data_IF_390872861642
#
_entry.id   IF_390872861642
#
_cell.length_a   1.000
_cell.length_b   1.000
_cell.length_c   1.000
_cell.angle_alpha   90.00
_cell.angle_beta   90.00
_cell.angle_gamma   90.00
#
_symmetry.space_group_name_H-M   'P 1'
#
loop_
_entity.id
_entity.type
_entity.pdbx_description
1 polymer ?
#
# COMPACT_ATOMS: atom_id res chain seq x y z
N UNK A 1 -13.53 -15.82 -34.85
CA UNK A 1 -14.65 -14.39 -34.55
C UNK A 1 -14.11 -13.61 -35.04
N UNK A 2 -13.10 -12.99 -35.29
CA UNK A 2 -12.63 -11.44 -35.87
C UNK A 2 -13.09 -11.82 -37.83
N UNK A 3 -12.51 -12.67 -38.19
CA UNK A 3 -13.07 -12.80 -39.33
C UNK A 3 -14.38 -12.67 -40.29
N UNK A 4 -15.70 -12.93 -39.02
CA UNK A 4 -16.61 -13.08 -39.03
C UNK A 4 -17.23 -11.82 -38.82
N UNK A 5 -16.40 -10.58 -37.68
CA UNK A 5 -16.64 -9.59 -37.81
C UNK A 5 -16.53 -8.99 -38.41
N UNK A 6 -15.44 -8.79 -39.16
CA UNK A 6 -14.40 -7.99 -40.38
C UNK A 6 -15.09 -8.27 -41.71
N UNK A 7 -16.08 -9.71 -41.75
CA UNK A 7 -16.72 -10.06 -42.97
C UNK A 7 -17.72 -9.64 -42.84
N UNK A 8 -18.81 -9.30 -41.37
CA UNK A 8 -19.93 -8.38 -41.79
C UNK A 8 -19.74 -6.54 -41.39
N UNK A 9 -18.81 -6.56 -41.20
CA UNK A 9 -18.88 -4.82 -40.50
C UNK A 9 -17.05 -4.56 -41.89
N UNK A 10 -17.31 -3.22 -41.89
CA UNK A 10 -16.33 -2.14 -42.40
C UNK A 10 -15.75 -1.67 -41.16
N UNK A 11 -14.66 -2.82 -40.40
CA UNK A 11 -14.19 -2.70 -39.21
C UNK A 11 -13.14 -1.77 -39.74
N UNK A 12 -13.04 -0.56 -39.71
CA UNK A 12 -11.81 0.40 -39.35
C UNK A 12 -10.28 -0.14 -38.27
N UNK A 13 -10.56 -0.25 -37.23
CA UNK A 13 -10.17 -0.70 -35.96
C UNK A 13 -10.61 -1.57 -34.93
N UNK A 14 -9.71 -2.60 -34.80
CA UNK A 14 -10.30 -3.25 -33.34
C UNK A 14 -9.72 -3.01 -32.09
N UNK A 15 -10.51 -2.95 -30.86
CA UNK A 15 -10.33 -2.16 -29.79
C UNK A 15 -10.14 -3.51 -29.13
N UNK A 16 -8.72 -3.55 -28.49
CA UNK A 16 -8.17 -4.89 -28.09
C UNK A 16 -7.51 -4.69 -26.28
N UNK A 17 -8.37 -5.70 -25.48
CA UNK A 17 -7.57 -5.66 -24.38
C UNK A 17 -5.79 -6.43 -24.70
N UNK A 18 -5.25 -6.47 -23.72
CA UNK A 18 -3.29 -7.25 -23.64
C UNK A 18 -3.72 -7.91 -24.48
N UNK A 19 -4.41 -9.07 -23.73
CA UNK A 19 -4.64 -10.64 -24.30
C UNK A 19 -4.94 -10.98 -25.55
N UNK A 20 -6.20 -10.05 -26.12
CA UNK A 20 -6.30 -9.85 -27.28
C UNK A 20 -5.56 -9.24 -28.44
N UNK A 21 -4.55 -8.55 -28.23
CA UNK A 21 -3.52 -8.10 -28.90
C UNK A 21 -2.47 -8.92 -29.09
N UNK A 22 -1.84 -9.81 -28.27
CA UNK A 22 -0.82 -10.94 -28.28
C UNK A 22 -1.20 -12.05 -29.35
N UNK A 23 -2.91 -12.58 -29.71
CA UNK A 23 -3.38 -12.91 -30.14
C UNK A 23 -3.68 -13.00 -31.40
N UNK A 24 -3.91 -11.47 -31.50
CA UNK A 24 -4.05 -10.92 -32.65
C UNK A 24 -2.63 -10.87 -34.06
N UNK A 25 -1.89 -10.75 -33.26
CA UNK A 25 -0.45 -10.47 -34.15
C UNK A 25 -0.44 -12.23 -34.47
N UNK A 26 -0.78 -13.02 -34.50
CA UNK A 26 -0.96 -14.43 -35.02
C UNK A 26 -1.70 -14.29 -36.23
N UNK A 27 -2.57 -13.52 -36.21
CA UNK A 27 -3.40 -13.93 -37.07
C UNK A 27 -3.23 -12.74 -38.68
N UNK A 28 -2.10 -12.70 -38.85
CA UNK A 28 -2.12 -12.53 -40.22
C UNK A 28 -2.13 -13.11 -41.53
N UNK A 29 -1.46 -14.72 -41.37
CA UNK A 29 -1.66 -15.39 -42.24
C UNK A 29 -2.97 -15.76 -42.35
N UNK A 30 -3.90 -15.85 -41.21
CA UNK A 30 -5.64 -16.33 -41.26
C UNK A 30 -6.44 -15.55 -41.96
N UNK A 31 -5.81 -13.95 -41.99
CA UNK A 31 -6.72 -12.63 -42.53
C UNK A 31 -6.45 -12.88 -44.09
N UNK A 32 -4.98 -13.06 -44.32
CA UNK A 32 -4.73 -13.43 -46.08
C UNK A 32 -5.30 -14.68 -46.52
N UNK A 33 -5.57 -15.66 -45.47
CA UNK A 33 -6.04 -16.90 -46.30
C UNK A 33 -7.75 -16.49 -47.04
N UNK A 34 -8.52 -16.00 -46.19
CA UNK A 34 -9.98 -15.46 -45.73
C UNK A 34 -10.12 -14.48 -46.63
N UNK A 35 -9.03 -13.73 -47.69
CA UNK A 35 -8.87 -12.67 -48.41
C UNK A 35 -9.23 -11.30 -47.90
N UNK A 36 -9.48 -11.15 -46.26
CA UNK A 36 -10.05 -9.79 -45.83
C UNK A 36 -8.84 -9.40 -45.03
N UNK A 37 -9.07 -7.79 -45.18
CA UNK A 37 -7.93 -6.59 -44.43
C UNK A 37 -7.77 -6.78 -43.12
N UNK A 38 -7.06 -7.12 -42.43
CA UNK A 38 -6.56 -7.08 -41.22
C UNK A 38 -7.01 -5.72 -40.20
N UNK A 39 -7.97 -5.37 -39.55
CA UNK A 39 -8.23 -4.42 -38.92
C UNK A 39 -6.75 -3.58 -38.19
N UNK A 40 -7.30 -2.29 -37.55
CA UNK A 40 -6.33 -1.45 -37.04
C UNK A 40 -6.60 -2.53 -36.10
N UNK A 41 -5.60 -2.85 -34.65
CA UNK A 41 -5.33 -2.81 -33.76
C UNK A 41 -5.19 -2.06 -32.21
N UNK A 42 -6.29 -1.50 -31.84
CA UNK A 42 -5.70 -0.37 -31.13
C UNK A 42 -6.35 -0.77 -29.49
N UNK A 43 -4.99 -0.73 -28.79
CA UNK A 43 -5.38 -0.97 -27.49
C UNK A 43 -6.28 -0.36 -26.64
N UNK A 44 -7.18 -0.52 -25.79
CA UNK A 44 -8.35 -0.16 -25.21
C UNK A 44 -7.61 0.46 -23.82
N UNK A 45 -8.11 1.73 -23.29
CA UNK A 45 -7.49 2.51 -22.13
C UNK A 45 -7.64 1.40 -20.93
N UNK A 46 -6.53 1.91 -19.77
CA UNK A 46 -6.69 0.69 -19.34
C UNK A 46 -6.52 1.87 -17.63
N UNK A 47 -7.13 1.36 -17.06
CA UNK A 47 -8.02 2.69 -15.85
C UNK A 47 -8.01 1.90 -14.57
N UNK A 48 -7.57 3.04 -13.61
CA UNK A 48 -7.72 2.38 -12.24
C UNK A 48 -8.50 3.92 -11.68
N UNK A 49 -9.47 3.46 -11.16
CA UNK A 49 -10.38 4.04 -10.22
C UNK A 49 -9.95 3.97 -8.75
N UNK A 50 -9.93 5.67 -8.43
CA UNK A 50 -9.43 5.57 -6.82
C UNK A 50 -10.36 6.34 -6.06
N UNK A 51 -11.22 5.68 -5.24
CA UNK A 51 -12.26 6.17 -4.31
C UNK A 51 -11.10 7.22 -3.28
N UNK A 52 -11.65 8.12 -2.86
CA UNK A 52 -11.07 9.02 -1.36
C UNK A 52 -10.58 8.33 -0.26
N UNK A 53 -11.45 7.01 -0.01
CA UNK A 53 -10.77 6.73 0.85
C UNK A 53 -9.45 5.89 0.95
N UNK A 54 -9.34 5.62 -0.14
CA UNK A 54 -7.86 4.97 -0.92
C UNK A 54 -6.97 6.46 -1.24
N UNK A 55 -7.20 7.19 -1.61
CA UNK A 55 -6.76 8.12 -1.99
C UNK A 55 -6.08 9.22 -0.84
N UNK A 56 -6.43 8.95 0.23
CA UNK A 56 -6.16 9.32 1.48
C UNK A 56 -4.89 8.48 2.34
N UNK A 57 -4.95 7.15 2.18
CA UNK A 57 -4.21 6.73 2.21
C UNK A 57 -2.45 6.61 1.29
N UNK A 58 -2.82 6.69 -0.26
CA UNK A 58 -2.07 7.10 -0.70
C UNK A 58 -1.16 8.07 -0.51
N UNK A 59 -1.89 9.44 -0.33
CA UNK A 59 -1.32 10.90 0.33
C UNK A 59 -0.65 10.86 1.52
N UNK A 60 -0.76 10.09 2.62
CA UNK A 60 -0.72 9.48 3.70
C UNK A 60 0.54 9.16 3.91
N UNK A 61 1.60 8.33 2.73
CA UNK A 61 2.17 7.18 3.13
C UNK A 61 3.29 7.87 1.98
N UNK A 62 2.45 8.81 0.82
CA UNK A 62 3.39 9.36 -0.52
C UNK A 62 3.59 8.40 -1.35
N UNK A 63 2.57 7.67 -1.63
CA UNK A 63 2.55 6.14 -2.69
C UNK A 63 2.15 6.26 -3.62
N UNK A 64 1.91 6.17 -5.12
CA UNK A 64 1.53 6.25 -6.69
C UNK A 64 0.45 4.70 -6.29
N UNK A 65 -0.55 4.48 -7.23
CA UNK A 65 -1.20 3.42 -7.23
C UNK A 65 -0.37 2.26 -7.93
N UNK A 66 1.19 2.82 -8.82
CA UNK A 66 2.07 1.80 -9.10
C UNK A 66 2.44 1.17 -7.88
N UNK A 67 3.07 1.65 -6.93
CA UNK A 67 3.07 0.86 -5.90
C UNK A 67 3.09 -0.33 -4.82
N UNK A 68 1.42 -0.05 -5.37
CA UNK A 68 0.28 -1.36 -4.62
C UNK A 68 0.33 -2.47 -5.63
N UNK A 69 1.90 -2.66 -6.28
CA UNK A 69 2.00 -4.18 -7.60
C UNK A 69 1.63 -5.96 -6.86
N UNK A 70 2.78 -6.28 -7.19
CA UNK A 70 2.58 -7.35 -6.75
C UNK A 70 3.06 -7.69 -4.95
N UNK A 71 3.99 -6.88 -4.36
CA UNK A 71 4.39 -7.08 -3.46
C UNK A 71 4.13 -5.38 -2.23
N UNK A 72 3.08 -6.66 -1.64
CA UNK A 72 2.81 -5.49 -0.72
C UNK A 72 3.86 -5.45 0.72
N UNK A 73 3.97 -6.51 0.75
CA UNK A 73 4.79 -6.87 2.53
C UNK A 73 6.42 -5.95 1.61
N UNK A 74 6.95 -5.92 0.55
CA UNK A 74 7.86 -4.80 0.31
C UNK A 74 7.36 -3.49 0.21
N UNK A 75 6.31 -2.88 0.30
CA UNK A 75 5.56 -1.45 0.11
C UNK A 75 5.73 -1.15 1.62
N UNK A 76 5.11 -2.25 2.61
CA UNK A 76 5.06 -2.36 4.12
C UNK A 76 5.99 -1.76 4.25
N UNK A 77 7.04 -2.49 4.33
CA UNK A 77 8.55 -2.33 4.84
C UNK A 77 9.36 -0.83 4.37
N UNK A 78 8.69 -0.55 3.44
CA UNK A 78 9.50 0.52 3.52
C UNK A 78 8.65 1.99 3.71
N UNK A 79 7.17 1.86 3.58
CA UNK A 79 6.93 2.39 4.30
C UNK A 79 6.90 2.60 5.96
N UNK A 80 7.13 1.30 6.77
CA UNK A 80 7.53 1.37 8.45
C UNK A 80 9.04 1.53 8.24
N UNK A 81 9.75 1.85 8.00
CA UNK A 81 11.41 2.32 7.55
C UNK A 81 11.19 3.47 7.44
N UNK A 82 10.55 4.26 6.42
CA UNK A 82 10.16 5.78 6.49
C UNK A 82 9.38 6.59 7.98
N UNK A 83 8.86 5.53 8.27
CA UNK A 83 7.75 6.16 9.04
C UNK A 83 8.30 5.70 11.32
N UNK A 84 9.19 4.95 11.19
CA UNK A 84 9.75 4.49 12.12
C UNK A 84 10.98 4.97 12.66
N UNK A 85 11.19 6.52 12.78
CA UNK A 85 12.54 7.15 13.44
C UNK A 85 13.28 7.14 14.61
N UNK A 86 12.58 5.69 15.92
CA UNK A 86 12.92 5.51 17.00
C UNK A 86 13.21 4.28 16.74
N UNK A 87 14.68 3.70 17.26
CA UNK A 87 14.81 2.11 17.35
C UNK A 87 14.85 2.21 18.97
N UNK A 88 13.60 2.01 19.32
CA UNK A 88 13.15 1.84 21.14
C UNK A 88 14.22 0.75 21.72
N UNK A 89 14.50 0.04 21.12
CA UNK A 89 15.48 -0.98 21.98
C UNK A 89 17.30 -0.19 22.09
N UNK A 90 17.46 0.30 21.10
CA UNK A 90 18.24 1.28 21.54
C UNK A 90 18.82 2.23 22.26
N UNK A 91 17.35 3.00 22.40
CA UNK A 91 17.04 4.28 23.04
C UNK A 91 16.90 3.55 24.72
N UNK A 92 16.47 2.29 24.78
CA UNK A 92 16.09 1.73 26.42
C UNK A 92 17.63 1.30 26.75
N UNK A 93 18.33 0.80 26.00
CA UNK A 93 19.24 0.10 26.01
C UNK A 93 20.44 1.37 26.32
N UNK A 94 20.64 2.50 26.03
CA UNK A 94 21.76 3.42 26.26
C UNK A 94 20.96 3.86 27.62
N UNK A 95 19.60 4.21 28.12
CA UNK A 95 19.25 4.88 28.93
C UNK A 95 19.42 4.01 30.34
N UNK A 96 18.81 3.10 30.63
CA UNK A 96 18.64 1.83 31.61
C UNK A 96 20.03 2.13 32.69
N UNK A 97 21.24 1.68 31.72
CA UNK A 97 22.67 1.71 32.71
C UNK A 97 22.86 3.12 33.09
N UNK A 98 22.36 4.42 32.64
CA UNK A 98 22.82 5.77 33.05
C UNK A 98 21.99 5.94 34.37
N UNK A 99 20.40 5.20 34.64
CA UNK A 99 19.26 5.39 35.71
C UNK A 99 20.56 4.25 36.74
N UNK A 100 20.69 3.06 36.55
CA UNK A 100 21.34 2.50 37.73
C UNK A 100 22.48 3.07 38.37
N UNK A 101 23.27 3.46 37.10
CA UNK A 101 25.15 4.31 37.92
C UNK A 101 24.83 5.28 38.05
N UNK A 102 23.21 6.47 38.30
CA UNK A 102 23.14 7.41 39.10
C UNK A 102 22.48 7.28 40.15
N UNK A 103 21.60 5.81 40.89
CA UNK A 103 21.17 5.60 41.97
C UNK A 103 22.55 4.97 42.80
N UNK A 104 23.31 3.66 41.54
CA UNK A 104 24.77 3.56 42.49
C UNK A 104 25.55 4.37 43.25
N UNK A 105 25.59 5.60 42.71
CA UNK A 105 26.46 6.86 43.38
C UNK A 105 25.75 7.39 44.47
N UNK A 106 24.07 7.37 44.40
CA UNK A 106 23.71 7.62 45.77
C UNK A 106 23.66 7.02 47.03
N UNK A 107 23.99 5.50 46.34
CA UNK A 107 24.15 4.54 47.55
C UNK A 107 24.65 4.98 48.99
N UNK A 108 26.21 5.17 48.77
CA UNK A 108 26.70 5.65 49.71
C UNK A 108 27.09 6.84 50.79
N UNK A 109 26.20 7.64 49.97
CA UNK A 109 25.99 8.99 50.88
C UNK A 109 24.46 9.06 51.79
N UNK A 110 23.76 8.03 51.33
CA UNK A 110 22.36 7.01 51.76
C UNK A 110 22.96 6.75 52.82
N UNK A 111 24.22 5.71 52.64
CA UNK A 111 24.48 4.61 53.79
C UNK A 111 25.19 5.68 55.13
N UNK A 112 25.93 6.78 54.54
CA UNK A 112 26.51 7.29 55.37
C UNK A 112 25.72 8.48 56.52
N UNK A 113 24.29 9.00 55.61
CA UNK A 113 23.25 9.52 56.73
C UNK A 113 22.69 8.24 57.68
N UNK A 114 21.89 7.49 57.44
CA UNK A 114 21.86 5.97 58.06
C UNK A 114 22.00 4.62 57.41
N UNK A 115 22.62 3.74 58.21
CA UNK A 115 23.30 2.67 57.34
C UNK A 115 21.67 1.91 57.11
N UNK A 116 20.91 1.92 57.99
CA UNK A 116 19.83 0.72 57.35
C UNK A 116 19.50 1.46 56.58
N UNK A 117 19.32 2.45 55.93
CA UNK A 117 18.45 3.16 54.21
C UNK A 117 18.77 2.33 53.32
N UNK A 118 20.56 1.60 53.08
CA UNK A 118 20.88 0.70 52.01
C UNK A 118 19.83 0.52 50.98
N UNK A 119 19.19 -0.59 52.20
CA UNK A 119 18.52 -1.44 51.79
C UNK A 119 17.12 -0.39 51.25
N UNK A 120 16.74 0.32 51.59
CA UNK A 120 16.03 1.61 50.86
C UNK A 120 16.18 2.05 49.38
N UNK A 121 17.57 2.31 49.17
CA UNK A 121 18.14 2.80 48.36
C UNK A 121 18.53 1.83 47.08
N UNK A 122 18.40 0.49 46.97
CA UNK A 122 18.28 -1.23 46.29
C UNK A 122 16.70 -1.23 45.78
N UNK A 123 15.98 -0.89 47.12
CA UNK A 123 14.81 -1.40 46.67
C UNK A 123 14.20 -0.16 45.77
N UNK A 124 15.07 1.31 45.80
CA UNK A 124 14.20 2.13 44.72
C UNK A 124 14.89 1.47 43.49
N UNK A 125 16.43 1.49 43.14
CA UNK A 125 16.83 0.59 42.10
C UNK A 125 16.07 -0.01 41.40
N UNK A 126 15.44 -1.50 42.24
CA UNK A 126 14.29 -2.01 41.55
C UNK A 126 13.45 -1.80 41.19
N UNK A 127 12.81 -0.96 42.20
CA UNK A 127 11.61 -0.07 41.92
C UNK A 127 11.57 0.46 39.83
N UNK A 128 12.41 1.55 40.32
CA UNK A 128 13.17 2.19 38.90
C UNK A 128 13.53 1.17 37.72
N UNK A 129 13.73 0.15 37.81
CA UNK A 129 14.34 -0.66 36.50
C UNK A 129 13.07 -1.46 36.21
N UNK A 130 12.13 -1.89 36.71
CA UNK A 130 10.87 -2.41 36.84
C UNK A 130 9.70 -1.63 36.52
N UNK A 131 9.93 -0.41 36.22
CA UNK A 131 8.93 0.49 35.74
C UNK A 131 9.46 1.02 34.19
N UNK A 132 10.90 0.93 34.28
CA UNK A 132 11.21 1.52 33.10
C UNK A 132 11.12 0.08 32.13
N UNK A 133 11.55 -1.10 32.37
CA UNK A 133 10.84 -1.70 31.66
C UNK A 133 9.98 -2.27 31.42
N UNK A 134 8.53 -1.92 32.39
CA UNK A 134 7.08 -1.75 32.09
C UNK A 134 6.94 -0.73 30.77
N UNK A 135 7.68 0.82 30.69
CA UNK A 135 7.57 1.35 29.97
C UNK A 135 8.07 0.88 28.50
N UNK A 136 9.23 0.21 28.69
CA UNK A 136 10.03 -0.38 27.68
C UNK A 136 8.69 -1.26 27.15
N UNK A 137 7.82 -2.04 27.07
CA UNK A 137 7.17 -3.02 26.89
C UNK A 137 5.58 -1.70 26.83
N UNK A 138 5.36 -0.67 27.02
CA UNK A 138 3.75 -0.02 26.65
C UNK A 138 4.59 0.34 25.02
N UNK A 139 6.01 0.96 24.53
CA UNK A 139 6.18 1.87 23.90
C UNK A 139 6.40 0.87 23.03
N UNK A 140 7.18 -0.33 22.98
CA UNK A 140 7.23 -1.46 21.99
C UNK A 140 6.01 -1.57 21.22
N UNK A 141 4.74 -1.96 22.69
CA UNK A 141 3.50 -2.71 22.03
C UNK A 141 2.90 -1.25 21.32
N UNK A 142 2.84 -0.08 21.17
CA UNK A 142 2.46 1.11 20.54
C UNK A 142 2.98 1.19 19.65
N UNK A 143 4.49 0.77 19.42
CA UNK A 143 4.62 0.49 18.19
C UNK A 143 4.42 -0.27 17.16
N UNK A 144 4.27 -1.64 17.65
CA UNK A 144 3.90 -2.70 16.80
C UNK A 144 1.93 -2.41 16.65
N UNK A 145 1.09 -1.81 17.13
CA UNK A 145 0.09 -1.29 17.09
C UNK A 145 0.12 -0.29 15.92
N UNK A 146 1.01 0.30 15.58
CA UNK A 146 0.95 1.55 14.49
C UNK A 146 1.14 0.80 13.64
N UNK A 147 2.31 -0.22 13.42
CA UNK A 147 2.50 -1.13 12.25
C UNK A 147 1.82 -1.87 11.64
N UNK A 148 0.79 -2.40 12.54
CA UNK A 148 -0.19 -3.37 12.24
C UNK A 148 -1.58 -2.51 11.62
N UNK A 149 -1.62 -0.93 11.67
CA UNK A 149 -2.78 0.18 11.66
C UNK A 149 -2.24 0.21 9.93
N UNK A 150 -0.85 0.40 10.22
CA UNK A 150 -0.32 0.81 8.90
C UNK A 150 -0.34 -0.32 7.76
N UNK A 151 -0.23 -1.50 8.15
CA UNK A 151 -0.29 -3.01 7.46
C UNK A 151 -2.23 -3.30 6.83
N UNK A 152 -2.97 -2.48 7.88
CA UNK A 152 -4.50 -2.87 7.38
C UNK A 152 -4.81 -1.42 6.38
N UNK A 153 -4.10 -0.60 6.30
CA UNK A 153 -4.59 0.53 5.56
C UNK A 153 -4.16 0.12 4.28
N UNK A 154 -2.63 -0.14 4.17
CA UNK A 154 -2.52 -0.95 3.19
C UNK A 154 -2.83 -1.88 2.26
N UNK A 155 -3.63 -2.67 2.81
CA UNK A 155 -4.15 -3.59 2.73
C UNK A 155 -5.41 -3.91 2.29
N UNK A 156 -6.45 -2.97 2.67
CA UNK A 156 -7.43 -2.10 2.63
C UNK A 156 -7.35 -1.25 1.02
N UNK A 157 -6.31 -0.22 1.11
CA UNK A 157 -5.66 0.04 -0.79
C UNK A 157 -5.81 -0.78 -1.46
N UNK A 158 -4.97 -1.80 -1.88
CA UNK A 158 -4.65 -2.83 -2.49
C UNK A 158 -5.65 -3.80 -2.30
N UNK A 159 -6.32 -3.86 -1.71
CA UNK A 159 -7.85 -4.48 -1.98
C UNK A 159 -8.82 -3.94 -2.67
N UNK A 160 -9.01 -2.34 -2.87
CA UNK A 160 -9.73 -1.55 -3.99
C UNK A 160 -8.45 -1.06 -5.40
N UNK A 161 -7.46 -1.03 -5.15
CA UNK A 161 -6.48 -0.87 -6.63
C UNK A 161 -6.05 -2.18 -7.30
N UNK A 162 -6.03 -3.04 -6.45
CA UNK A 162 -5.35 -4.51 -6.95
C UNK A 162 -6.15 -5.99 -6.12
N UNK A 163 -7.34 -5.86 -6.25
CA UNK A 163 -7.96 -7.03 -5.41
C UNK A 163 -7.63 -8.51 -6.18
N UNK A 164 -6.97 -9.20 -5.18
CA UNK A 164 -6.57 -10.56 -5.40
C UNK A 164 -5.52 -10.19 -6.24
N UNK A 165 -4.76 -8.80 -6.25
CA UNK A 165 -3.20 -9.07 -6.69
C UNK A 165 -3.38 -8.73 -8.39
N UNK A 166 -4.55 -8.90 -9.23
CA UNK A 166 -5.21 -8.30 -10.02
C UNK A 166 -5.75 -6.81 -10.78
N UNK A 167 -5.49 -6.59 -11.93
CA UNK A 167 -5.62 -5.39 -12.25
C UNK A 167 -7.24 -4.89 -11.65
N UNK A 168 -7.71 -4.03 -11.11
CA UNK A 168 -9.41 -3.74 -10.63
C UNK A 168 -9.97 -3.86 -11.45
N UNK A 169 -9.86 -3.10 -12.87
CA UNK A 169 -10.74 -3.70 -14.07
C UNK A 169 -10.79 -4.31 -14.66
N UNK A 170 -10.59 -5.66 -14.21
CA UNK A 170 -10.24 -7.22 -14.53
C UNK A 170 -11.34 -7.93 -13.56
N UNK A 171 -11.62 -7.30 -12.17
CA UNK A 171 -12.18 -7.79 -11.01
C UNK A 171 -13.41 -7.22 -11.26
N UNK A 172 -13.11 -6.04 -10.76
CA UNK A 172 -14.64 -5.37 -10.00
C UNK A 172 -15.13 -4.55 -11.76
N UNK A 173 -16.79 -4.81 -11.07
CA UNK A 173 -17.87 -4.50 -11.87
C UNK A 173 -17.94 -2.99 -11.91
N UNK A 174 -18.42 -2.39 -12.81
CA UNK A 174 -18.83 -1.17 -13.09
C UNK A 174 -19.71 -0.53 -12.02
N UNK A 175 -20.86 -1.73 -12.27
CA UNK A 175 -22.13 -1.39 -11.13
C UNK A 175 -21.68 -1.25 -9.66
N UNK A 176 -20.81 -1.34 -8.97
CA UNK A 176 -19.99 -1.07 -7.62
C UNK A 176 -19.73 0.54 -7.56
N UNK A 177 -19.34 1.25 -8.84
CA UNK A 177 -19.05 2.69 -8.66
C UNK A 177 -19.92 3.09 -9.16
N UNK A 178 -20.81 2.94 -9.88
CA UNK A 178 -22.22 3.39 -10.62
C UNK A 178 -23.30 3.83 -9.26
N UNK A 179 -22.94 2.82 -8.76
CA UNK A 179 -24.20 2.45 -7.15
C UNK A 179 -23.47 3.85 -6.00
N UNK A 180 -22.36 3.71 -6.29
CA UNK A 180 -22.00 4.97 -5.23
C UNK A 180 -21.79 6.52 -5.65
N UNK A 181 -21.62 6.37 -6.80
CA UNK A 181 -21.14 7.64 -7.39
C UNK A 181 -21.82 8.52 -8.25
N UNK A 182 -23.44 7.68 -8.71
CA UNK A 182 -24.34 8.29 -10.03
C UNK A 182 -23.88 7.60 -11.29
N UNK A 183 -24.65 7.84 -11.76
CA UNK A 183 -24.62 7.41 -13.39
C UNK A 183 -23.65 9.01 -14.03
N UNK A 184 -23.64 10.02 -13.64
CA UNK A 184 -22.78 11.00 -13.94
C UNK A 184 -21.62 10.55 -14.38
N UNK A 185 -21.02 9.89 -13.76
CA UNK A 185 -19.19 8.93 -13.40
C UNK A 185 -19.13 8.75 -14.96
N UNK A 186 -20.20 8.13 -15.84
CA UNK A 186 -20.06 7.56 -16.98
C UNK A 186 -19.37 8.48 -17.97
N UNK A 187 -20.11 9.99 -17.72
CA UNK A 187 -20.00 11.24 -18.37
C UNK A 187 -18.68 11.84 -18.35
N UNK A 188 -18.23 11.78 -17.09
CA UNK A 188 -17.12 12.18 -15.73
C UNK A 188 -15.57 11.69 -16.77
N UNK A 189 -15.80 10.29 -16.77
CA UNK A 189 -15.15 8.90 -16.93
C UNK A 189 -14.54 9.21 -18.66
N UNK A 190 -16.07 9.94 -19.45
CA UNK A 190 -15.56 10.24 -20.99
C UNK A 190 -14.63 11.58 -21.59
N UNK A 191 -15.34 12.08 -20.28
CA UNK A 191 -14.12 13.61 -20.22
C UNK A 191 -13.00 13.72 -20.27
N UNK A 192 -12.53 12.86 -18.99
CA UNK A 192 -11.18 12.57 -18.48
C UNK A 192 -10.44 11.70 -19.03
N UNK A 193 -10.99 10.44 -19.66
CA UNK A 193 -9.97 9.48 -20.48
C UNK A 193 -9.47 9.12 -21.87
N UNK A 194 -8.45 9.42 -21.94
CA UNK A 194 -7.62 9.34 -23.43
C UNK A 194 -7.15 8.23 -23.80
N UNK A 195 -8.19 8.12 -25.09
CA UNK A 195 -8.30 6.75 -25.59
C UNK A 195 -7.23 6.80 -27.03
N UNK A 196 -6.01 7.80 -26.87
CA UNK A 196 -4.91 8.24 -27.68
C UNK A 196 -3.64 7.47 -27.51
N UNK A 197 -3.92 6.92 -26.27
CA UNK A 197 -2.04 6.29 -25.27
C UNK A 197 -2.90 5.36 -24.89
N UNK A 198 -1.50 4.21 -24.60
CA UNK A 198 -1.52 2.52 -24.56
C UNK A 198 -1.00 2.48 -22.46
N UNK A 199 -0.94 4.16 -22.08
CA UNK A 199 -0.71 4.37 -20.72
C UNK A 199 -1.57 3.49 -19.96
N UNK A 200 -1.28 3.60 -18.43
CA UNK A 200 -2.40 3.13 -17.25
C UNK A 200 -2.99 4.36 -16.88
N UNK A 201 -4.18 4.68 -16.73
CA UNK A 201 -4.34 5.96 -16.51
C UNK A 201 -5.33 5.88 -15.02
N UNK A 202 -4.92 6.81 -14.28
CA UNK A 202 -5.61 6.49 -13.08
C UNK A 202 -6.46 8.24 -12.62
N UNK A 203 -7.76 7.58 -11.55
CA UNK A 203 -8.94 8.55 -12.04
C UNK A 203 -9.67 8.75 -10.88
N UNK A 204 -9.27 9.72 -9.71
CA UNK A 204 -9.55 10.16 -8.87
C UNK A 204 -11.04 9.75 -9.04
N UNK A 205 -11.56 9.49 -7.39
CA UNK A 205 -13.14 9.76 -7.22
C UNK A 205 -13.94 10.48 -6.06
#
# INVERSE_FOLDING_TARGET
RPLMQDHLLPTAAYVAGPGEVSYFAQYGDVYDWAGLEMPLIHPRASVSLVEGKVQKVLDKYDRSVEAFGADLDALFQDVVVETMEVDVDAAFSETLPQIHQAINALKPEVEAVDRTLGASAEATRAALVDEMEALKQKVVRAEKRQQDEVRAQLEKARANLRPSGRLQERMINVLYYLNKYSLDLIDDLQDRLHTDTSEHQVVDL
#
